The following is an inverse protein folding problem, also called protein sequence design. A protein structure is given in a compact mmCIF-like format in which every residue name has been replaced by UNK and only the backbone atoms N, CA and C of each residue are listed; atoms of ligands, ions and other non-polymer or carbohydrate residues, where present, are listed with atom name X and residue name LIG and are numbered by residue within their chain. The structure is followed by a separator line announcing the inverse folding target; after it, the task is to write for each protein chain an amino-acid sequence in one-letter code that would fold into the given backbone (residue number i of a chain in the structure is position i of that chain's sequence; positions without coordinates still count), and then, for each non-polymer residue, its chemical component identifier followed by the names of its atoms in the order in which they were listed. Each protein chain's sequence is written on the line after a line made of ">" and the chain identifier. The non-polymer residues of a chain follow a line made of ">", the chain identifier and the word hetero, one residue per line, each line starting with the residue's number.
data_IF_836596336689
#
_entry.id   IF_836596336689
#
_cell.length_a   1.000
_cell.length_b   1.000
_cell.length_c   1.000
_cell.angle_alpha   90.00
_cell.angle_beta   90.00
_cell.angle_gamma   90.00
#
_symmetry.space_group_name_H-M   'P 1'
#
loop_
_entity.id
_entity.type
_entity.pdbx_description
1 polymer ?
#
# COMPACT_ATOMS: atom_id res chain seq x y z
N UNK A 1 -14.00 16.68 -0.94
CA UNK A 1 -13.26 15.54 -0.36
C UNK A 1 -12.49 14.09 -0.91
N UNK A 2 -11.26 13.85 -1.16
CA UNK A 2 -10.51 13.61 -2.17
C UNK A 2 -11.28 12.07 -1.87
N UNK A 3 -12.06 11.37 -2.67
CA UNK A 3 -12.66 9.75 -2.63
C UNK A 3 -11.12 8.86 -3.01
N UNK A 4 -9.63 9.39 -3.87
CA UNK A 4 -8.84 8.61 -3.54
C UNK A 4 -8.33 7.96 -2.09
N UNK A 5 -8.02 8.82 -1.29
CA UNK A 5 -7.75 8.56 0.00
C UNK A 5 -8.85 7.85 0.80
N UNK A 6 -10.05 7.95 0.23
CA UNK A 6 -10.66 6.87 1.07
C UNK A 6 -11.00 5.57 0.65
N UNK A 7 -11.04 5.54 -1.31
CA UNK A 7 -10.37 4.13 -2.08
C UNK A 7 -9.12 3.63 -1.53
N UNK A 8 -7.55 4.15 -1.19
CA UNK A 8 -6.73 3.93 -0.52
C UNK A 8 -6.74 3.39 1.03
N UNK A 9 -7.70 3.86 1.38
CA UNK A 9 -7.82 3.36 2.61
C UNK A 9 -8.60 1.95 3.15
N UNK A 10 -9.91 2.44 2.26
CA UNK A 10 -10.62 0.94 1.91
C UNK A 10 -9.80 -0.11 1.61
N UNK A 11 -9.31 0.43 1.05
CA UNK A 11 -8.16 -1.35 0.69
C UNK A 11 -7.11 -2.01 1.46
N UNK A 12 -7.03 -1.22 2.13
CA UNK A 12 -5.63 -1.14 3.31
C UNK A 12 -6.23 -2.32 4.53
N UNK A 13 -7.75 -2.25 4.91
CA UNK A 13 -8.01 -3.04 5.87
C UNK A 13 -8.09 -4.82 5.38
N UNK A 14 -8.62 -4.78 3.86
CA UNK A 14 -8.70 -6.08 3.43
C UNK A 14 -6.89 -6.56 2.79
N UNK A 15 -5.95 -5.39 2.99
CA UNK A 15 -4.77 -6.15 2.06
C UNK A 15 -3.59 -5.35 2.89
N UNK A 16 -2.41 -6.28 2.54
CA UNK A 16 -1.13 -5.62 3.44
C UNK A 16 -0.78 -4.83 1.92
N UNK A 17 -0.69 -3.73 2.07
CA UNK A 17 -0.44 -2.88 1.31
C UNK A 17 0.74 -2.29 0.31
N UNK A 18 2.26 -2.85 0.86
CA UNK A 18 3.49 -3.67 -0.01
C UNK A 18 3.77 -4.47 0.72
N UNK A 19 3.71 -5.96 0.20
CA UNK A 19 4.52 -6.81 1.27
C UNK A 19 5.66 -6.93 0.47
N UNK A 20 6.60 -7.60 0.86
CA UNK A 20 8.36 -7.56 1.02
C UNK A 20 8.41 -7.94 -0.42
N UNK A 21 8.06 -8.73 -1.19
CA UNK A 21 7.86 -9.34 -2.79
C UNK A 21 7.62 -8.11 -3.78
N UNK A 22 7.10 -7.06 -3.44
CA UNK A 22 7.28 -6.19 -4.55
C UNK A 22 8.63 -5.17 -3.75
N UNK A 23 9.07 -4.97 -2.98
CA UNK A 23 10.09 -4.42 -2.75
C UNK A 23 11.19 -4.42 -3.95
N UNK A 24 12.13 -3.82 -4.87
CA UNK A 24 12.92 -4.26 -5.88
C UNK A 24 14.29 -3.65 -5.30
N UNK A 25 14.09 -1.89 -4.93
CA UNK A 25 15.63 -1.26 -4.31
C UNK A 25 14.83 -0.89 -2.92
N UNK A 26 15.73 -0.83 -2.25
CA UNK A 26 16.11 0.39 -1.14
C UNK A 26 16.79 0.69 -0.90
N UNK A 27 17.15 2.15 -0.98
CA UNK A 27 18.48 2.48 -0.37
C UNK A 27 18.41 4.14 0.69
N UNK A 28 18.96 4.55 0.96
CA UNK A 28 19.43 5.72 2.21
C UNK A 28 18.32 6.73 1.77
N UNK A 29 18.10 7.17 0.38
CA UNK A 29 17.23 8.28 -0.31
C UNK A 29 15.98 7.65 -0.23
N UNK A 30 15.83 7.12 -1.47
CA UNK A 30 14.42 5.96 -1.71
C UNK A 30 14.27 4.70 -1.75
N UNK A 31 12.98 3.97 -1.84
CA UNK A 31 12.84 3.05 -2.28
C UNK A 31 11.80 2.59 -3.46
N UNK A 32 12.19 2.13 -4.20
CA UNK A 32 11.50 1.45 -5.72
C UNK A 32 10.87 0.47 -5.30
N UNK A 33 9.47 -0.22 -5.66
CA UNK A 33 8.49 -1.37 -5.30
C UNK A 33 7.69 -1.38 -6.60
N UNK A 34 6.82 -2.44 -6.84
CA UNK A 34 5.85 -2.77 -7.68
C UNK A 34 4.96 -2.70 -7.42
N UNK A 35 3.27 -2.35 -8.16
CA UNK A 35 2.39 -2.18 -7.65
C UNK A 35 1.78 -2.35 -8.98
N UNK A 36 -0.10 -3.04 -8.31
CA UNK A 36 -0.95 -3.31 -10.04
C UNK A 36 -1.56 -2.22 -10.16
N UNK A 37 -1.32 -1.99 -11.79
CA UNK A 37 -2.12 -0.68 -12.18
C UNK A 37 -3.61 -0.83 -12.19
N UNK A 38 -4.31 -0.74 -11.36
CA UNK A 38 -6.12 -1.19 -11.80
C UNK A 38 -6.34 -0.68 -12.90
N UNK A 39 -5.83 0.61 -13.28
CA UNK A 39 -6.80 1.55 -14.25
C UNK A 39 -5.84 1.22 -15.42
N UNK A 40 -4.89 0.44 -15.44
CA UNK A 40 -3.93 -0.17 -17.03
C UNK A 40 -4.00 -1.63 -16.77
N UNK A 41 -5.43 -2.35 -16.21
CA UNK A 41 -5.85 -3.85 -16.97
C UNK A 41 -4.98 -4.76 -15.39
N UNK A 42 -4.66 -3.93 -14.59
CA UNK A 42 -3.47 -4.89 -13.88
C UNK A 42 -2.07 -4.67 -13.68
N UNK A 43 -1.18 -3.86 -15.16
CA UNK A 43 -0.19 -4.26 -15.52
C UNK A 43 0.54 -3.76 -14.07
N UNK A 44 1.62 -4.62 -13.97
CA UNK A 44 2.52 -4.30 -12.88
C UNK A 44 3.29 -2.63 -13.14
N UNK A 45 3.35 -1.77 -12.41
CA UNK A 45 4.10 -0.91 -12.60
C UNK A 45 5.32 -0.43 -11.75
N UNK A 46 6.04 0.31 -11.40
CA UNK A 46 7.07 1.00 -10.64
C UNK A 46 6.66 1.67 -10.15
N UNK A 47 6.97 2.26 -8.46
CA UNK A 47 6.53 3.61 -7.83
C UNK A 47 8.21 3.52 -7.15
N UNK A 48 8.58 4.80 -7.53
CA UNK A 48 9.87 5.02 -6.60
C UNK A 48 9.04 6.35 -5.64
N UNK A 49 9.46 6.10 -4.33
CA UNK A 49 9.55 7.39 -3.48
C UNK A 49 10.24 7.34 -2.48
N UNK A 50 10.44 8.67 -1.86
CA UNK A 50 11.50 8.87 -1.20
C UNK A 50 11.49 8.42 0.34
N UNK A 51 12.26 7.40 1.41
CA UNK A 51 12.42 6.80 2.12
C UNK A 51 11.55 7.13 2.99
N UNK A 52 11.23 8.67 3.60
CA UNK A 52 10.27 9.43 4.77
C UNK A 52 9.12 9.00 4.00
N UNK A 53 8.44 9.44 2.76
CA UNK A 53 7.26 8.56 2.09
C UNK A 53 7.23 7.80 2.49
N UNK A 54 8.05 7.22 1.67
CA UNK A 54 7.17 5.31 2.16
C UNK A 54 7.41 4.63 3.59
N UNK A 55 8.23 5.19 4.34
CA UNK A 55 8.13 5.38 5.57
C UNK A 55 6.73 5.36 6.47
N UNK A 56 6.58 6.83 6.36
CA UNK A 56 4.65 7.14 7.06
C UNK A 56 3.74 6.56 6.06
N UNK A 57 3.69 6.06 4.71
CA UNK A 57 2.57 5.32 3.87
C UNK A 57 2.83 3.90 4.64
N UNK A 58 4.11 3.93 5.08
CA UNK A 58 3.78 2.04 5.72
C UNK A 58 3.75 1.51 6.62
N UNK A 59 3.52 2.73 7.46
CA UNK A 59 3.26 2.86 9.18
C UNK A 59 1.76 2.84 9.30
N UNK A 60 1.03 3.57 8.06
CA UNK A 60 -0.38 3.96 8.04
C UNK A 60 -1.24 2.64 7.60
N UNK A 61 -0.24 1.61 7.15
CA UNK A 61 -0.35 0.18 6.55
C UNK A 61 -1.04 -0.75 8.21
N UNK A 62 -0.07 -0.52 9.18
CA UNK A 62 0.24 -1.56 9.81
C UNK A 62 -1.27 -0.93 10.70
N UNK A 63 -2.34 -1.97 10.38
CA UNK A 63 -3.50 -1.97 11.95
C UNK A 63 -2.58 -1.56 13.60
N UNK A 64 -3.64 -0.47 14.02
CA UNK A 64 -3.08 -0.66 15.46
C UNK A 64 -3.61 -1.68 16.33
N UNK A 65 -2.93 -1.56 17.35
CA UNK A 65 -3.29 -2.91 18.23
C UNK A 65 -4.57 -2.66 18.45
N UNK A 66 -4.95 -4.06 18.40
CA UNK A 66 -6.41 -4.99 19.00
C UNK A 66 -7.51 -4.29 17.44
N UNK A 67 -6.67 -3.97 16.31
CA UNK A 67 -7.93 -3.75 15.28
C UNK A 67 -7.45 -5.00 14.64
N UNK A 68 -8.32 -5.86 13.80
CA UNK A 68 -8.57 -6.86 13.20
C UNK A 68 -9.04 -6.51 11.64
N UNK A 69 -8.49 -7.57 10.82
CA UNK A 69 -8.06 -7.48 9.65
C UNK A 69 -9.47 -8.03 9.10
N UNK A 70 -10.92 -7.01 8.33
CA UNK A 70 -11.75 -7.47 7.94
C UNK A 70 -11.21 -8.46 6.69
N UNK A 71 -11.60 -9.43 6.80
CA UNK A 71 -11.55 -10.83 5.44
C UNK A 71 -12.95 -11.21 5.38
N UNK A 72 -13.97 -10.68 5.10
CA UNK A 72 -15.34 -10.65 4.98
C UNK A 72 -15.94 -9.73 5.26
N UNK A 73 -16.82 -9.26 4.62
CA UNK A 73 -17.78 -8.05 4.65
C UNK A 73 -19.08 -8.75 3.82
N UNK A 74 -20.17 -9.62 4.56
CA UNK A 74 -21.08 -10.27 4.00
C UNK A 74 -21.28 -10.45 2.84
N UNK A 75 -22.31 -11.77 2.58
CA UNK A 75 -22.23 -12.63 1.24
C UNK A 75 -22.96 -11.48 0.25
#
# INVERSE_FOLDING_TARGET
>A
MPKSVVEYLGRYTHKIAISNHRLQEVNSKKVTFSFKGYKAEGIKKQMILSLEEFTKKFVWHILPQNFVKIRHYAF
#
